data_IF_048475430564
#
_entry.id   IF_048475430564
#
_cell.length_a   1.000
_cell.length_b   1.000
_cell.length_c   1.000
_cell.angle_alpha   90.00
_cell.angle_beta   90.00
_cell.angle_gamma   90.00
#
_symmetry.space_group_name_H-M   'P 1'
#
loop_
_entity.id
_entity.type
_entity.pdbx_description
1 polymer ?
#
# COMPACT_ATOMS: atom_id res chain seq x y z
N UNK A 1 43.86 -0.83 14.65
CA UNK A 1 43.17 0.17 14.25
C UNK A 1 42.37 -0.59 12.74
N UNK A 2 43.04 -1.37 11.97
CA UNK A 2 42.36 -1.79 10.91
C UNK A 2 41.45 -2.63 11.41
N UNK A 3 41.06 -3.35 12.26
CA UNK A 3 40.07 -4.43 12.34
C UNK A 3 38.38 -3.84 12.61
N UNK A 4 38.78 -2.74 13.15
CA UNK A 4 37.84 -1.73 12.69
C UNK A 4 37.14 -1.35 12.21
N UNK A 5 38.34 -0.83 11.22
CA UNK A 5 38.11 -0.72 9.61
C UNK A 5 37.37 -1.88 8.63
N UNK A 6 37.79 -2.88 8.77
CA UNK A 6 37.61 -3.93 8.18
C UNK A 6 35.87 -4.32 8.44
N UNK A 7 35.54 -4.37 9.95
CA UNK A 7 33.76 -4.28 10.30
C UNK A 7 33.05 -3.15 9.32
N UNK A 8 33.78 -2.40 9.29
CA UNK A 8 32.82 -0.60 8.76
C UNK A 8 33.03 -1.04 7.04
N UNK A 9 34.09 -1.91 6.58
CA UNK A 9 34.55 -1.88 5.20
C UNK A 9 33.38 -3.37 4.62
N UNK A 10 33.74 -4.37 5.54
CA UNK A 10 32.41 -5.26 5.17
C UNK A 10 31.05 -4.69 5.06
N UNK A 11 30.61 -3.63 5.50
CA UNK A 11 29.23 -3.33 5.28
C UNK A 11 28.84 -4.03 6.13
N UNK A 12 28.46 -3.58 7.55
CA UNK A 12 27.74 -4.85 8.30
C UNK A 12 26.37 -4.99 7.75
N UNK A 13 25.58 -5.97 7.00
CA UNK A 13 24.93 -6.44 6.89
C UNK A 13 23.66 -6.38 8.07
N UNK A 14 22.65 -5.53 8.48
CA UNK A 14 22.12 -5.40 9.74
C UNK A 14 21.18 -6.22 9.82
N UNK A 15 20.32 -6.43 8.54
CA UNK A 15 19.48 -7.19 8.17
C UNK A 15 19.47 -8.44 7.53
N UNK A 16 19.31 -9.32 7.96
CA UNK A 16 19.89 -10.75 6.94
C UNK A 16 18.69 -10.97 5.89
N UNK A 17 19.18 -11.02 4.91
CA UNK A 17 18.73 -11.28 3.19
C UNK A 17 17.51 -12.33 3.72
N UNK A 18 16.85 -12.70 4.46
CA UNK A 18 15.60 -13.51 4.09
C UNK A 18 14.35 -12.62 5.09
N UNK A 19 15.02 -11.75 6.04
CA UNK A 19 14.01 -11.16 6.97
C UNK A 19 13.74 -9.90 5.97
N UNK A 20 14.78 -9.06 4.70
CA UNK A 20 14.56 -7.97 4.21
C UNK A 20 13.33 -8.47 3.43
N UNK A 21 13.53 -9.96 2.61
CA UNK A 21 12.71 -10.53 1.52
C UNK A 21 11.64 -10.69 2.09
N UNK A 22 11.58 -11.41 2.99
CA UNK A 22 10.36 -11.75 3.91
C UNK A 22 9.00 -9.93 4.33
N UNK A 23 9.82 -9.26 4.48
CA UNK A 23 9.57 -8.05 4.73
C UNK A 23 8.58 -7.24 3.35
N UNK A 24 10.02 -7.46 2.35
CA UNK A 24 9.08 -6.69 0.93
C UNK A 24 7.84 -7.50 0.40
N UNK A 25 8.16 -9.08 0.62
CA UNK A 25 7.04 -9.76 0.34
C UNK A 25 5.68 -9.43 1.08
N UNK A 26 6.11 -9.21 2.09
CA UNK A 26 4.50 -8.59 2.83
C UNK A 26 4.08 -7.53 2.54
N UNK A 27 5.06 -6.98 2.45
CA UNK A 27 4.82 -5.26 1.92
C UNK A 27 3.75 -5.25 0.73
N UNK A 28 4.26 -5.77 -0.79
CA UNK A 28 3.84 -6.05 -1.51
C UNK A 28 2.20 -6.78 -1.70
N UNK A 29 1.93 -8.07 -0.23
CA UNK A 29 0.93 -8.38 -0.35
C UNK A 29 -0.50 -7.68 0.37
N UNK A 30 0.43 -7.02 1.10
CA UNK A 30 -0.18 -5.42 1.87
C UNK A 30 -1.19 -4.52 1.01
N UNK A 31 -0.44 -4.26 -0.03
CA UNK A 31 -0.36 -3.00 -1.03
C UNK A 31 -1.08 -3.75 -2.42
N UNK A 32 -1.28 -4.72 -2.40
CA UNK A 32 -1.84 -5.61 -3.25
C UNK A 32 -3.58 -5.79 -2.53
N UNK A 33 -3.48 -6.10 -1.46
CA UNK A 33 -5.09 -6.59 -0.77
C UNK A 33 -5.67 -5.04 -0.40
N UNK A 34 -5.07 -3.90 -0.60
CA UNK A 34 -5.69 -2.11 -0.30
C UNK A 34 -5.92 -2.63 -1.63
N UNK A 35 -5.74 -2.34 -2.67
CA UNK A 35 -5.62 -2.08 -3.96
C UNK A 35 -7.29 -2.92 -4.28
N UNK A 36 -7.00 -4.08 -4.12
CA UNK A 36 -8.42 -5.00 -4.69
C UNK A 36 -9.27 -4.82 -3.49
N UNK A 37 -9.07 -4.31 -2.13
CA UNK A 37 -10.66 -4.19 -1.41
C UNK A 37 -10.91 -2.77 -2.01
N UNK A 38 -10.18 -1.63 -2.33
CA UNK A 38 -10.53 -0.14 -2.71
C UNK A 38 -11.16 -0.65 -3.61
N UNK A 39 -10.64 -1.36 -4.90
CA UNK A 39 -11.45 -1.60 -5.98
C UNK A 39 -13.08 -2.26 -5.94
N UNK A 40 -13.19 -3.23 -5.08
CA UNK A 40 -13.93 -3.65 -4.93
C UNK A 40 -15.49 -3.35 -3.84
N UNK A 41 -14.68 -2.25 -2.94
CA UNK A 41 -15.72 -1.28 -2.74
C UNK A 41 -16.34 -0.53 -3.27
N UNK A 42 -15.66 0.29 -4.29
CA UNK A 42 -15.61 1.10 -5.19
C UNK A 42 -16.57 0.50 -6.71
N UNK A 43 -16.57 -0.65 -6.64
CA UNK A 43 -17.48 -1.63 -7.63
C UNK A 43 -19.22 -1.52 -6.98
N UNK A 44 -19.01 -1.56 -5.83
CA UNK A 44 -20.39 -1.87 -4.95
C UNK A 44 -20.95 -0.64 -4.84
N UNK A 45 -20.03 0.43 -4.15
CA UNK A 45 -20.73 1.73 -3.97
C UNK A 45 -20.86 2.48 -4.68
N UNK A 46 -20.47 2.34 -6.09
CA UNK A 46 -21.51 3.07 -7.56
C UNK A 46 -22.30 2.17 -7.48
N UNK A 47 -22.42 0.73 -7.28
CA UNK A 47 -23.99 0.19 -7.97
C UNK A 47 -24.82 0.40 -7.02
N UNK A 48 -24.66 0.91 -5.93
CA UNK A 48 -26.01 1.28 -4.74
C UNK A 48 -26.05 2.76 -4.91
N UNK A 49 -25.11 3.76 -5.20
CA UNK A 49 -24.92 5.29 -5.44
C UNK A 49 -25.77 5.42 -7.10
N UNK A 50 -25.96 4.60 -7.74
CA UNK A 50 -25.95 5.14 -9.40
C UNK A 50 -27.61 5.79 -9.40
N UNK A 51 -28.55 5.49 -8.59
CA UNK A 51 -29.84 5.60 -8.33
C UNK A 51 -30.73 6.38 -7.16
N UNK A 52 -29.13 6.40 -6.06
CA UNK A 52 -29.99 6.87 -4.71
C UNK A 52 -30.80 8.04 -4.39
N UNK A 53 -31.54 8.16 -4.32
CA UNK A 53 -33.06 9.30 -4.06
C UNK A 53 -32.32 10.29 -3.12
N UNK A 54 -30.77 10.57 -1.80
CA UNK A 54 -30.49 11.25 -1.29
C UNK A 54 -29.16 11.69 -1.40
N UNK A 55 -28.61 13.02 -1.00
CA UNK A 55 -27.87 13.24 -0.71
C UNK A 55 -26.61 12.32 -0.93
N UNK A 56 -25.63 11.87 -1.72
CA UNK A 56 -24.49 11.17 -1.38
C UNK A 56 -23.22 11.42 -0.06
N UNK A 57 -23.41 12.32 -0.13
CA UNK A 57 -22.06 13.14 0.91
C UNK A 57 -22.54 12.67 2.51
N UNK A 58 -24.83 13.08 3.06
CA UNK A 58 -24.67 13.08 3.73
C UNK A 58 -24.88 11.34 4.02
N UNK A 59 -25.19 10.97 2.85
CA UNK A 59 -25.07 8.95 3.25
C UNK A 59 -23.67 8.45 3.43
N UNK A 60 -22.67 9.45 2.83
CA UNK A 60 -21.45 8.94 3.11
C UNK A 60 -20.95 9.05 4.39
N UNK A 61 -21.21 10.17 5.18
CA UNK A 61 -21.02 10.59 6.55
C UNK A 61 -21.89 9.57 7.56
N UNK A 62 -23.16 9.47 7.43
CA UNK A 62 -23.76 8.52 8.20
C UNK A 62 -23.58 7.36 8.19
N UNK A 63 -22.64 6.58 6.91
CA UNK A 63 -21.96 5.19 7.31
C UNK A 63 -20.81 5.31 7.95
N UNK A 64 -19.98 6.24 7.71
CA UNK A 64 -18.65 6.87 8.11
C UNK A 64 -17.31 5.96 7.20
N UNK A 65 -18.23 6.27 5.94
CA UNK A 65 -17.29 5.74 4.78
C UNK A 65 -16.04 7.31 4.89
N UNK A 66 -14.94 6.96 5.02
CA UNK A 66 -13.56 7.65 4.63
C UNK A 66 -12.55 7.33 3.49
N UNK A 67 -12.07 8.38 3.29
CA UNK A 67 -11.01 7.76 1.81
C UNK A 67 -9.83 8.03 2.49
N UNK A 68 -8.83 7.07 1.79
CA UNK A 68 -7.26 7.22 2.45
C UNK A 68 -6.75 8.59 2.30
N UNK A 69 -7.86 9.64 1.85
CA UNK A 69 -7.39 11.03 1.36
C UNK A 69 -7.55 11.30 2.73
N UNK A 70 -8.63 11.39 3.60
CA UNK A 70 -9.75 11.61 4.72
C UNK A 70 -8.63 11.75 5.56
N UNK A 71 -7.81 10.69 6.13
CA UNK A 71 -7.05 10.42 6.91
C UNK A 71 -5.21 10.47 6.99
N UNK A 72 -5.14 11.06 5.90
CA UNK A 72 -3.70 11.19 5.24
C UNK A 72 -2.88 10.02 4.45
N UNK A 73 -3.35 9.32 4.34
CA UNK A 73 -3.14 7.83 3.36
C UNK A 73 -2.86 8.19 2.02
N UNK A 74 -1.93 7.87 1.21
CA UNK A 74 -1.71 7.53 0.10
C UNK A 74 -1.16 6.12 -0.58
N UNK A 75 -1.83 5.78 -1.34
CA UNK A 75 -2.06 4.33 -2.30
C UNK A 75 -0.97 4.33 -3.19
N UNK A 76 -0.45 5.62 -3.54
CA UNK A 76 -0.01 5.75 -4.66
C UNK A 76 1.59 5.94 -4.10
N UNK A 77 2.09 7.06 -2.92
CA UNK A 77 2.76 6.70 -2.63
C UNK A 77 3.43 5.50 -1.61
N UNK A 78 2.63 5.10 -1.05
CA UNK A 78 3.43 3.56 -0.66
C UNK A 78 3.58 2.50 -1.84
N UNK A 79 2.99 2.66 -2.84
CA UNK A 79 3.09 1.65 -4.07
C UNK A 79 4.53 1.97 -4.61
N UNK A 80 5.61 3.12 -4.60
CA UNK A 80 6.49 3.40 -5.23
C UNK A 80 7.43 3.13 -4.69
N UNK A 81 7.33 2.53 -3.30
CA UNK A 81 8.08 2.21 -2.48
C UNK A 81 8.19 0.68 -2.26
N UNK A 82 7.31 -0.09 -3.53
CA UNK A 82 7.67 -1.67 -4.13
C UNK A 82 9.11 -1.45 -4.30
N UNK A 83 10.31 -2.32 -4.42
CA UNK A 83 11.03 -2.78 -5.55
C UNK A 83 10.68 -2.58 -6.99
N UNK A 84 11.56 -1.94 -7.68
CA UNK A 84 11.20 -1.63 -8.91
C UNK A 84 10.56 -3.34 -9.48
N UNK A 85 11.34 -4.47 -9.28
CA UNK A 85 11.23 -5.45 -9.69
C UNK A 85 10.51 -6.37 -9.60
N UNK A 86 9.43 -5.85 -8.83
CA UNK A 86 8.26 -6.58 -7.71
C UNK A 86 6.85 -5.89 -7.84
N UNK A 87 7.27 -4.37 -8.91
CA UNK A 87 5.41 -3.88 -9.65
C UNK A 87 5.24 -4.63 -10.45
N UNK A 88 4.08 -5.23 -9.93
CA UNK A 88 2.97 -5.53 -11.58
C UNK A 88 3.26 -4.47 -12.43
N UNK A 89 3.61 -5.22 -13.54
CA UNK A 89 3.26 -4.65 -14.96
C UNK A 89 2.31 -3.70 -14.73
N UNK A 90 2.16 -2.72 -15.63
CA UNK A 90 0.62 -1.62 -15.58
C UNK A 90 0.43 -2.72 -16.58
N UNK A 91 -0.94 -3.28 -16.96
CA UNK A 91 -1.86 -3.85 -17.64
C UNK A 91 -1.64 -2.45 -18.74
N UNK A 92 -1.39 -3.54 -20.19
CA UNK A 92 -2.24 -2.38 -21.72
C UNK A 92 -3.97 -3.11 -21.77
#
# INVERSE_FOLDING_TARGET
MEEKLVKLREGVTLVRPEDKKAVEDMYSDKINQWRKRKRMFRDVWDTVTENFPRDIKEFKEELGVEYDEDVGLSLHAYSDLIPHGKKRGRGQ
#
